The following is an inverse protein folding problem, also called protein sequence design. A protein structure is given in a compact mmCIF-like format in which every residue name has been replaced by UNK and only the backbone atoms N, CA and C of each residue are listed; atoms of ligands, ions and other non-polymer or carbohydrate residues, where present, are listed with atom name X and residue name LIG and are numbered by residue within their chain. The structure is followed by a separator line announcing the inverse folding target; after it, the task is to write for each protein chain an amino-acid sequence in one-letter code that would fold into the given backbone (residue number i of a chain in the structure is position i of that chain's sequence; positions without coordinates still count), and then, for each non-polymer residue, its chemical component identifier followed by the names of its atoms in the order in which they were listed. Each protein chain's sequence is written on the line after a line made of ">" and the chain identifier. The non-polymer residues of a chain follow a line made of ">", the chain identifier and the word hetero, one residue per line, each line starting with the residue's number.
data_IF_310917154603
#
_entry.id   IF_310917154603
#
_cell.length_a   1.000
_cell.length_b   1.000
_cell.length_c   1.000
_cell.angle_alpha   90.00
_cell.angle_beta   90.00
_cell.angle_gamma   90.00
#
_symmetry.space_group_name_H-M   'P 1'
#
loop_
_entity.id
_entity.type
_entity.pdbx_description
1 polymer ?
#
# COMPACT_ATOMS: atom_id res chain seq x y z
N UNK A 1 12.17 7.48 -26.75
CA UNK A 1 11.18 6.36 -26.23
C UNK A 1 11.43 6.53 -24.27
N UNK A 2 10.38 7.40 -23.70
CA UNK A 2 10.43 7.38 -22.03
C UNK A 2 10.39 5.83 -21.73
N UNK A 3 10.96 5.75 -21.07
CA UNK A 3 10.58 4.50 -20.35
C UNK A 3 9.22 4.57 -19.51
N UNK A 4 7.98 3.73 -19.31
CA UNK A 4 6.64 3.57 -18.37
C UNK A 4 7.56 3.55 -16.89
N UNK A 5 6.38 4.29 -16.13
CA UNK A 5 6.97 4.29 -14.21
C UNK A 5 6.40 2.90 -14.42
N UNK A 6 7.17 1.88 -13.73
CA UNK A 6 7.25 0.73 -13.44
C UNK A 6 6.27 0.89 -11.62
N UNK A 7 5.39 -0.05 -11.31
CA UNK A 7 4.81 0.29 -10.37
C UNK A 7 5.38 0.06 -9.10
N UNK A 8 6.48 -0.96 -9.52
CA UNK A 8 7.30 -1.01 -8.10
C UNK A 8 7.93 0.45 -7.29
N UNK A 9 8.55 1.06 -8.99
CA UNK A 9 9.16 2.28 -8.68
C UNK A 9 8.65 3.10 -8.06
N UNK A 10 7.37 3.44 -8.20
CA UNK A 10 6.80 4.31 -7.19
C UNK A 10 6.15 3.89 -5.73
N UNK A 11 6.20 2.49 -5.59
CA UNK A 11 6.13 1.85 -3.91
C UNK A 11 7.19 2.21 -3.27
N UNK A 12 8.02 2.03 -3.79
CA UNK A 12 9.59 1.85 -3.59
C UNK A 12 9.87 3.54 -2.86
N UNK A 13 9.33 4.41 -4.02
CA UNK A 13 9.55 5.66 -3.32
C UNK A 13 8.41 6.29 -2.48
N UNK A 14 7.65 5.70 -2.67
CA UNK A 14 6.47 6.97 -1.77
C UNK A 14 6.92 5.87 -0.27
N UNK A 15 7.25 4.55 -0.47
CA UNK A 15 7.63 3.92 0.94
C UNK A 15 8.86 4.76 1.88
N UNK A 16 10.34 4.91 1.03
CA UNK A 16 11.24 5.56 1.73
C UNK A 16 10.75 6.85 2.04
N UNK A 17 9.83 7.86 1.51
CA UNK A 17 9.17 8.95 1.90
C UNK A 17 8.02 8.89 3.04
N UNK A 18 7.50 7.89 3.32
CA UNK A 18 6.79 7.27 4.50
C UNK A 18 7.63 6.75 5.65
N UNK A 19 8.83 6.40 5.08
CA UNK A 19 9.82 5.86 6.31
C UNK A 19 10.43 7.50 6.93
N UNK A 20 10.75 8.00 6.01
CA UNK A 20 11.63 9.20 6.52
C UNK A 20 10.67 10.55 7.49
N UNK A 21 8.93 9.84 7.46
CA UNK A 21 7.89 10.98 7.83
C UNK A 21 7.43 10.23 9.24
N UNK A 22 7.38 9.08 8.76
CA UNK A 22 6.70 8.52 10.09
C UNK A 22 7.48 7.84 11.17
N UNK A 23 7.43 7.93 12.16
CA UNK A 23 8.01 7.03 13.43
C UNK A 23 7.40 5.61 13.83
N UNK A 24 8.18 4.83 13.87
CA UNK A 24 7.66 3.19 13.91
C UNK A 24 6.44 2.26 13.22
N UNK A 25 6.08 1.49 13.83
CA UNK A 25 5.94 -0.11 13.09
C UNK A 25 4.74 -0.24 14.13
N UNK A 26 4.00 0.70 14.39
CA UNK A 26 2.71 0.53 15.24
C UNK A 26 1.33 1.22 14.96
N UNK A 27 1.18 1.60 14.10
CA UNK A 27 0.20 2.41 13.57
C UNK A 27 -0.90 1.98 14.13
N UNK A 28 -1.94 2.49 14.68
CA UNK A 28 -3.11 1.49 15.15
C UNK A 28 -4.34 1.55 13.81
N UNK A 29 -4.39 2.44 12.94
CA UNK A 29 -5.44 2.45 12.18
C UNK A 29 -4.02 2.37 10.69
N UNK A 30 -5.21 1.35 9.99
CA UNK A 30 -4.96 1.83 7.86
C UNK A 30 -4.93 3.37 7.60
N UNK A 31 -4.01 3.59 6.77
CA UNK A 31 -4.09 4.71 6.16
C UNK A 31 -3.98 4.39 4.40
N UNK A 32 -4.73 5.67 4.40
CA UNK A 32 -5.07 5.59 2.34
C UNK A 32 -4.50 7.20 2.43
N UNK A 33 -3.64 7.21 1.21
CA UNK A 33 -2.51 8.44 0.95
C UNK A 33 -3.16 8.79 -0.95
N UNK A 34 -3.40 9.58 -0.89
CA UNK A 34 -3.38 9.88 -2.74
C UNK A 34 -2.03 10.82 -3.25
N UNK A 35 -1.31 10.02 -4.26
CA UNK A 35 -0.15 9.92 -4.76
C UNK A 35 0.01 10.98 -5.55
N UNK A 36 0.66 12.51 -5.80
CA UNK A 36 1.12 12.96 -7.00
C UNK A 36 2.25 12.57 -7.49
N UNK A 37 3.00 12.25 -8.72
CA UNK A 37 4.01 12.29 -9.46
C UNK A 37 4.42 13.51 -9.88
N UNK A 38 5.58 13.89 -9.03
CA UNK A 38 6.19 15.80 -9.66
C UNK A 38 6.80 15.63 -10.80
N UNK A 39 8.34 14.30 -10.44
CA UNK A 39 9.84 13.74 -10.91
C UNK A 39 9.87 12.17 -11.64
N UNK A 40 8.74 11.77 -12.65
CA UNK A 40 9.14 10.43 -12.51
C UNK A 40 10.82 10.04 -13.11
N UNK A 41 11.44 10.86 -13.22
CA UNK A 41 12.95 10.26 -12.96
C UNK A 41 13.62 10.40 -11.53
N UNK A 42 13.11 11.23 -11.06
CA UNK A 42 12.73 11.17 -9.55
C UNK A 42 12.54 10.06 -8.43
N UNK A 43 11.26 9.40 -9.19
CA UNK A 43 10.54 8.55 -8.64
C UNK A 43 11.74 7.24 -8.80
N UNK A 44 12.08 6.81 -10.17
CA UNK A 44 13.09 5.65 -10.40
C UNK A 44 13.99 5.92 -10.07
N UNK A 45 14.90 6.80 -9.00
CA UNK A 45 15.93 6.73 -8.65
C UNK A 45 15.67 7.22 -7.27
N UNK A 46 14.65 7.28 -6.55
CA UNK A 46 13.96 7.20 -5.12
C UNK A 46 14.51 8.89 -5.02
N UNK A 47 14.47 9.69 -5.69
CA UNK A 47 14.89 11.30 -5.37
C UNK A 47 13.48 12.03 -3.86
N UNK A 48 14.50 12.76 -3.24
CA UNK A 48 13.38 13.50 -2.25
C UNK A 48 12.68 14.95 -3.02
N UNK A 49 11.00 14.52 -2.96
CA UNK A 49 10.28 16.03 -4.00
C UNK A 49 10.14 15.02 -5.05
N UNK A 50 10.36 14.19 -5.54
CA UNK A 50 9.89 13.66 -6.87
C UNK A 50 8.13 13.71 -6.31
N UNK A 51 7.65 13.36 -5.23
CA UNK A 51 6.65 13.07 -4.61
C UNK A 51 5.83 13.90 -4.34
N UNK A 52 4.60 14.03 -4.61
CA UNK A 52 3.60 14.47 -3.07
C UNK A 52 2.47 13.54 -2.95
N UNK A 53 2.51 13.15 -1.01
CA UNK A 53 1.89 12.50 -0.78
C UNK A 53 0.85 13.12 0.14
N UNK A 54 -0.48 12.62 0.40
CA UNK A 54 -1.31 13.66 0.61
C UNK A 54 -1.99 12.44 1.51
N UNK A 55 -2.05 12.79 2.94
CA UNK A 55 -3.11 11.83 3.45
C UNK A 55 -4.95 11.76 3.41
N UNK A 56 -5.32 10.97 3.20
CA UNK A 56 -6.94 10.97 2.40
C UNK A 56 -7.70 10.63 3.84
N UNK A 57 -7.69 9.46 4.44
CA UNK A 57 -8.64 8.88 5.41
C UNK A 57 -7.57 8.00 5.98
N UNK A 58 -8.00 7.63 7.02
CA UNK A 58 -7.86 6.42 8.25
C UNK A 58 -9.06 5.55 8.51
N UNK A 59 -8.52 4.02 9.31
CA UNK A 59 -9.48 3.03 9.31
C UNK A 59 -9.28 2.02 10.46
N UNK A 60 -9.90 2.02 11.38
CA UNK A 60 -9.25 0.47 12.03
C UNK A 60 -9.30 -0.60 11.31
N UNK A 61 -9.74 -1.08 10.29
CA UNK A 61 -10.38 -2.11 9.42
C UNK A 61 -9.82 -1.83 8.02
N UNK A 62 -8.88 -2.21 7.15
CA UNK A 62 -8.27 -1.34 5.82
C UNK A 62 -9.65 -1.82 4.72
N UNK A 63 -10.23 -3.07 5.12
CA UNK A 63 -11.04 -3.18 3.91
C UNK A 63 -12.21 -2.49 4.34
N UNK A 64 -12.87 -1.62 5.47
CA UNK A 64 -13.92 -0.62 5.49
C UNK A 64 -13.51 0.89 4.90
N UNK A 65 -12.18 1.07 5.20
CA UNK A 65 -11.29 2.20 4.81
C UNK A 65 -11.39 1.77 3.29
N UNK A 66 -11.20 1.01 2.26
CA UNK A 66 -11.11 0.91 1.30
C UNK A 66 -12.31 0.94 0.33
N UNK A 67 -13.49 0.69 1.26
CA UNK A 67 -15.02 0.66 0.85
C UNK A 67 -15.60 1.95 0.84
N UNK A 68 -15.32 2.84 2.02
CA UNK A 68 -15.99 3.82 2.00
C UNK A 68 -16.16 5.21 0.78
N UNK A 69 -17.09 5.37 0.99
CA UNK A 69 -17.36 6.09 -0.75
C UNK A 69 -16.44 7.26 -0.82
N UNK A 70 -15.88 7.81 0.39
CA UNK A 70 -14.90 9.09 0.28
C UNK A 70 -13.33 8.46 0.09
N UNK A 71 -13.32 7.21 -0.22
CA UNK A 71 -12.01 6.89 -0.16
C UNK A 71 -11.86 6.93 -1.67
N UNK A 72 -12.91 6.91 -2.84
CA UNK A 72 -13.14 7.27 -4.09
C UNK A 72 -12.16 8.63 -4.74
N UNK A 73 -11.97 9.51 -3.63
CA UNK A 73 -11.23 10.55 -3.82
C UNK A 73 -9.65 10.11 -4.83
N UNK A 74 -9.12 8.88 -4.18
CA UNK A 74 -7.92 8.50 -4.53
C UNK A 74 -7.60 8.56 -5.58
N UNK A 75 -8.12 8.31 -6.86
CA UNK A 75 -8.69 8.38 -7.90
C UNK A 75 -8.18 9.55 -8.71
N UNK A 76 -8.51 10.43 -7.82
CA UNK A 76 -7.62 12.19 -8.69
C UNK A 76 -6.27 12.12 -8.64
N UNK A 77 -5.68 11.65 -7.95
CA UNK A 77 -4.20 11.47 -8.11
C UNK A 77 -3.41 10.63 -9.16
N UNK A 78 -2.10 10.23 -9.19
CA UNK A 78 -1.64 9.80 -9.66
C UNK A 78 -1.70 8.22 -9.75
N UNK A 79 -2.13 8.12 -8.34
CA UNK A 79 -1.92 6.55 -7.42
C UNK A 79 -2.49 6.81 -6.09
N UNK A 80 -3.14 5.27 -5.87
CA UNK A 80 -3.16 5.29 -4.46
C UNK A 80 -2.24 3.99 -3.49
N UNK A 81 -2.10 4.87 -2.57
CA UNK A 81 -1.30 3.84 -1.51
C UNK A 81 -2.06 3.49 -0.37
N UNK A 82 -2.07 2.45 0.47
CA UNK A 82 -2.30 2.05 1.27
C UNK A 82 -1.65 1.52 2.53
N UNK A 83 -1.08 1.88 3.40
CA UNK A 83 -0.42 1.73 4.96
C UNK A 83 -1.24 0.92 5.45
N UNK A 84 0.05 -0.02 5.95
CA UNK A 84 -0.82 -0.77 7.52
C UNK A 84 0.64 -1.12 8.28
N UNK A 85 0.49 -1.64 9.48
CA UNK A 85 1.27 -2.01 10.27
C UNK A 85 0.73 -3.56 11.11
N UNK A 86 1.64 -4.29 11.23
CA UNK A 86 1.41 -5.62 11.30
C UNK A 86 2.18 -6.10 12.03
N UNK A 87 2.17 -8.19 11.86
CA UNK A 87 2.45 -8.82 12.17
C UNK A 87 3.06 -10.00 10.82
N UNK A 88 4.10 -10.17 10.58
CA UNK A 88 4.64 -11.00 9.84
C UNK A 88 5.04 -12.58 10.17
N UNK A 89 4.33 -13.56 9.98
CA UNK A 89 5.31 -14.72 10.51
C UNK A 89 6.38 -15.12 9.66
N UNK A 90 7.14 -15.96 9.82
CA UNK A 90 8.35 -16.44 8.70
C UNK A 90 7.67 -17.44 7.62
N UNK A 91 8.03 -17.29 6.77
CA UNK A 91 7.53 -18.53 5.84
C UNK A 91 8.73 -19.69 6.05
N UNK A 92 8.33 -20.52 6.50
CA UNK A 92 9.04 -21.68 6.57
C UNK A 92 9.09 -22.36 4.72
N UNK A 93 10.29 -22.86 4.10
CA UNK A 93 10.48 -22.95 3.04
C UNK A 93 10.51 -24.68 2.87
N UNK A 94 10.16 -25.36 4.09
CA UNK A 94 9.99 -26.43 4.29
C UNK A 94 8.90 -27.12 4.55
N UNK A 95 7.93 -27.93 3.69
CA UNK A 95 6.26 -27.96 3.60
C UNK A 95 6.13 -28.98 4.24
N UNK A 96 7.03 -29.26 6.30
CA UNK A 96 6.66 -30.12 6.65
C UNK A 96 6.66 -29.54 8.20
N UNK A 97 6.54 -27.89 8.04
CA UNK A 97 6.46 -27.24 9.17
C UNK A 97 5.38 -27.27 10.02
N UNK A 98 4.83 -27.14 10.73
CA UNK A 98 3.79 -27.76 11.57
C UNK A 98 3.34 -26.17 12.20
N UNK A 99 3.64 -25.01 12.29
CA UNK A 99 3.55 -23.75 12.24
C UNK A 99 2.67 -22.83 11.32
N UNK A 100 2.30 -23.15 9.85
CA UNK A 100 1.68 -22.60 8.74
C UNK A 100 0.25 -22.13 9.43
N UNK A 101 -0.51 -22.92 10.34
CA UNK A 101 -1.87 -22.84 10.85
C UNK A 101 -1.78 -21.93 12.14
N UNK A 102 -0.90 -21.19 12.69
CA UNK A 102 -1.06 -20.07 13.46
C UNK A 102 -0.67 -18.66 12.97
N UNK A 103 -2.00 -17.78 13.29
CA UNK A 103 -2.00 -16.70 12.66
C UNK A 103 -1.07 -15.72 12.97
N UNK A 104 0.04 -14.82 11.94
CA UNK A 104 1.01 -14.06 12.02
C UNK A 104 0.88 -13.05 13.62
N UNK A 105 -0.25 -13.15 14.20
CA UNK A 105 -0.18 -11.93 15.25
C UNK A 105 0.16 -12.78 16.49
N UNK A 106 0.28 -14.14 15.79
CA UNK A 106 0.36 -15.36 17.45
C UNK A 106 1.52 -16.00 17.44
N UNK A 107 2.20 -15.84 16.39
CA UNK A 107 3.32 -16.77 15.98
C UNK A 107 4.61 -16.31 17.02
N UNK A 108 5.25 -17.14 17.59
CA UNK A 108 6.33 -16.95 18.04
C UNK A 108 7.39 -16.15 17.74
N UNK A 109 7.80 -16.48 16.59
CA UNK A 109 8.56 -15.94 15.80
C UNK A 109 7.95 -14.80 14.80
N UNK A 110 7.66 -13.97 15.05
CA UNK A 110 6.19 -12.87 14.18
C UNK A 110 7.02 -11.85 14.45
N UNK A 111 8.00 -10.85 13.45
CA UNK A 111 7.98 -9.45 13.19
C UNK A 111 7.38 -8.80 12.74
N UNK A 112 7.31 -7.42 13.32
CA UNK A 112 6.99 -6.39 13.35
C UNK A 112 7.19 -4.98 12.11
N UNK A 113 6.00 -5.11 11.48
CA UNK A 113 5.83 -4.84 9.67
C UNK A 113 5.24 -3.49 9.93
N UNK A 114 5.47 -2.87 8.59
CA UNK A 114 4.79 -2.24 8.04
C UNK A 114 4.99 -2.52 6.20
N UNK A 115 3.28 -2.03 6.11
CA UNK A 115 3.47 -2.95 4.37
C UNK A 115 2.74 -1.12 4.08
N UNK A 116 3.40 -1.24 2.52
CA UNK A 116 3.03 -0.15 1.69
C UNK A 116 2.58 -0.93 0.34
N UNK A 117 0.79 -0.74 -0.07
CA UNK A 117 0.74 -1.08 -0.96
C UNK A 117 0.30 0.52 -1.60
N UNK A 118 0.73 0.06 -3.25
CA UNK A 118 0.51 1.02 -4.14
C UNK A 118 -0.02 0.20 -5.14
N UNK A 119 -0.63 1.77 -5.39
CA UNK A 119 -1.81 1.02 -7.30
C UNK A 119 -2.09 1.88 -7.97
N UNK A 120 -1.76 2.16 -8.98
CA UNK A 120 -1.58 3.14 -10.24
C UNK A 120 -2.34 2.30 -11.75
N UNK A 121 -1.98 3.44 -13.04
CA UNK A 121 -2.90 2.52 -13.78
C UNK A 121 -1.87 1.23 -14.71
N UNK A 122 -0.86 1.35 -14.44
CA UNK A 122 0.23 0.56 -14.82
C UNK A 122 0.23 -0.75 -13.51
N UNK A 123 -0.56 -0.90 -12.55
CA UNK A 123 -0.89 -2.40 -12.20
C UNK A 123 -0.59 -1.68 -10.46
N UNK A 124 -0.47 -2.80 -9.64
CA UNK A 124 -0.46 -2.73 -8.37
C UNK A 124 1.29 -3.63 -8.12
N UNK A 125 1.55 -2.92 -6.62
CA UNK A 125 3.22 -3.03 -6.26
C UNK A 125 2.85 -3.16 -4.56
N UNK A 126 3.76 -3.49 -4.05
CA UNK A 126 4.02 -3.70 -2.55
C UNK A 126 5.47 -3.92 -2.06
N UNK A 127 5.31 -2.29 -1.03
CA UNK A 127 7.01 -2.47 0.01
C UNK A 127 6.55 -2.89 1.14
N UNK A 128 7.17 -4.29 2.00
CA UNK A 128 7.44 -4.87 2.92
C UNK A 128 8.36 -4.44 3.90
N UNK A 129 8.32 -3.62 5.03
CA UNK A 129 9.54 -3.20 5.94
C UNK A 129 9.64 -3.72 6.96
N UNK A 130 10.69 -4.33 7.76
CA UNK A 130 10.73 -5.08 8.93
C UNK A 130 11.17 -3.81 9.75
N UNK A 131 10.60 -4.21 11.33
CA UNK A 131 11.02 -2.99 12.25
C UNK A 131 12.44 -3.11 12.72
N UNK A 132 13.21 -4.80 12.70
CA UNK A 132 14.13 -5.06 13.35
C UNK A 132 15.43 -4.82 12.15
N UNK A 133 14.64 -5.09 11.20
CA UNK A 133 15.77 -4.82 9.80
C UNK A 133 15.14 -3.19 8.59
N UNK A 134 14.93 -2.73 9.43
CA UNK A 134 14.62 -1.36 8.37
C UNK A 134 15.34 -0.73 7.61
N UNK A 135 16.17 -1.07 7.38
CA UNK A 135 17.16 -0.95 5.90
C UNK A 135 16.87 -2.10 4.75
N UNK A 136 16.39 -3.09 4.97
CA UNK A 136 15.87 -3.84 4.28
C UNK A 136 14.48 -3.66 3.51
N UNK A 137 14.21 -3.63 2.83
CA UNK A 137 12.60 -3.89 2.18
C UNK A 137 12.45 -5.13 1.65
N UNK A 138 11.70 -5.91 1.73
CA UNK A 138 11.44 -6.57 0.47
C UNK A 138 10.28 -6.35 -0.18
N UNK A 139 10.03 -6.46 -1.83
CA UNK A 139 9.43 -5.50 -3.09
C UNK A 139 8.76 -6.59 -3.32
N UNK A 140 7.29 -6.84 -3.23
CA UNK A 140 6.84 -7.29 -4.51
C UNK A 140 6.11 -6.52 -5.74
N UNK A 141 6.72 -7.03 -7.15
CA UNK A 141 6.21 -5.92 -8.28
C UNK A 141 5.42 -7.21 -9.04
N UNK A 142 3.79 -6.77 -9.47
CA UNK A 142 2.87 -7.12 -9.65
C UNK A 142 2.45 -8.77 -9.42
N UNK A 143 3.26 -9.09 -8.41
CA UNK A 143 2.80 -10.81 -8.20
C UNK A 143 1.88 -10.38 -6.71
N UNK A 144 1.77 -9.35 -6.17
CA UNK A 144 0.63 -9.51 -4.90
C UNK A 144 -0.27 -10.26 -5.15
N UNK A 145 -0.06 -11.17 -4.13
CA UNK A 145 -1.05 -11.69 -4.58
C UNK A 145 -1.77 -12.05 -3.14
N UNK A 146 -2.96 -11.63 -2.94
CA UNK A 146 -3.85 -11.50 -1.49
C UNK A 146 -5.28 -10.64 -1.99
N UNK A 147 -5.77 -10.64 -0.88
CA UNK A 147 -7.23 -9.85 -0.69
C UNK A 147 -6.95 -8.27 -0.79
N UNK A 148 -5.86 -8.03 0.09
CA UNK A 148 -5.63 -6.71 0.11
C UNK A 148 -5.06 -5.69 -1.39
N UNK A 149 -4.07 -6.68 -1.79
CA UNK A 149 -3.74 -6.09 -3.17
C UNK A 149 -5.09 -5.85 -4.17
N UNK A 150 -6.31 -6.89 -4.50
CA UNK A 150 -7.08 -7.05 -4.99
C UNK A 150 -7.72 -5.85 -4.32
N UNK A 151 -8.59 -5.93 -3.07
CA UNK A 151 -9.21 -5.15 -2.70
C UNK A 151 -8.43 -3.37 -3.10
N UNK A 152 -7.67 -3.06 -3.49
CA UNK A 152 -6.94 -1.93 -3.40
C UNK A 152 -6.61 -1.71 -4.93
N UNK A 153 -6.39 -2.61 -5.28
CA UNK A 153 -6.75 -2.82 -7.19
C UNK A 153 -8.43 -2.22 -7.69
N UNK A 154 -9.48 -2.70 -6.70
CA UNK A 154 -10.51 -2.78 -7.03
C UNK A 154 -11.18 -1.23 -6.77
N UNK A 155 -10.54 -0.69 -5.61
CA UNK A 155 -10.72 0.92 -5.57
C UNK A 155 -10.52 1.73 -6.22
N UNK A 156 -9.12 1.12 -7.39
CA UNK A 156 -8.87 1.71 -8.47
C UNK A 156 -9.62 2.16 -9.63
N UNK A 157 -10.30 0.54 -10.20
CA UNK A 157 -10.85 0.28 -11.20
C UNK A 157 -12.31 0.35 -11.00
N UNK A 158 -12.91 0.23 -9.74
CA UNK A 158 -13.84 0.45 -9.75
C UNK A 158 -14.81 1.94 -9.47
N UNK A 159 -15.91 2.05 -10.14
CA UNK A 159 -16.44 3.19 -10.43
C UNK A 159 -17.91 3.58 -9.40
N UNK A 160 -17.41 3.82 -7.78
CA UNK A 160 -18.04 3.78 -6.69
C UNK A 160 -18.60 4.90 -6.69
N UNK A 161 -18.98 6.02 -7.75
CA UNK A 161 -19.49 7.53 -7.56
C UNK A 161 -21.14 6.88 -8.33
N UNK A 162 -22.22 6.55 -7.88
CA UNK A 162 -23.25 6.23 -8.35
C UNK A 162 -23.71 7.97 -8.01
N UNK A 163 -23.89 8.84 -9.36
CA UNK A 163 -25.15 9.78 -9.18
C UNK A 163 -26.48 9.61 -8.86
N UNK A 164 -27.33 9.94 -8.11
CA UNK A 164 -28.57 9.07 -7.83
C UNK A 164 -28.87 10.55 -8.36
N UNK A 165 -28.81 10.87 -9.82
CA UNK A 165 -29.94 11.99 -10.21
C UNK A 165 -31.36 12.35 -10.05
N UNK A 166 -31.67 12.85 -8.78
CA UNK A 166 -33.03 13.17 -8.22
C UNK A 166 -33.80 13.94 -9.19
N UNK A 167 -34.49 13.38 -10.33
CA UNK A 167 -35.64 14.02 -10.87
C UNK A 167 -36.41 15.20 -10.34
N UNK A 168 -36.45 16.47 -9.94
CA UNK A 168 -37.25 16.91 -9.51
C UNK A 168 -38.66 17.07 -10.69
N UNK A 169 -39.61 16.43 -10.13
CA UNK A 169 -40.77 16.65 -11.04
C UNK A 169 -41.29 18.11 -10.87
#
# INVERSE_FOLDING_TARGET
>A
MQKELEPIDLATCVEASLHSSLDGFDLPRARLYGVSIVDADGVRTNQNGALRISFLAEHGDVYELLEAPSSAIARMFDAAVVLTCGWAAPIDRDENSHDDDVPPSQHPQRRRVRLVVSVCDNGVASVLRFADTPNDIVTDAGSARGSLADAVNNLWLDPKVVVSRETVD
#
